data_IF_957486830165
#
_entry.id   IF_957486830165
#
_cell.length_a   1.000
_cell.length_b   1.000
_cell.length_c   1.000
_cell.angle_alpha   90.00
_cell.angle_beta   90.00
_cell.angle_gamma   90.00
#
_symmetry.space_group_name_H-M   'P 1'
#
loop_
_entity.id
_entity.type
_entity.pdbx_description
1 polymer ?
#
# COMPACT_ATOMS: atom_id res chain seq x y z
N UNK A 1 3.56 -6.13 34.45
CA UNK A 1 3.36 -6.48 32.48
C UNK A 1 1.86 -6.47 32.10
N UNK A 2 1.19 -5.63 31.89
CA UNK A 2 -0.19 -5.74 31.15
C UNK A 2 -0.14 -6.69 29.67
N UNK A 3 -0.65 -7.51 29.96
CA UNK A 3 -1.08 -8.64 29.17
C UNK A 3 -2.34 -8.18 27.99
N UNK A 4 -2.07 -6.98 26.93
CA UNK A 4 -2.94 -6.73 26.16
C UNK A 4 -3.57 -8.53 25.27
N UNK A 5 -5.14 -8.50 25.61
CA UNK A 5 -5.48 -9.34 24.24
C UNK A 5 -7.10 -8.94 23.84
N UNK A 6 -7.69 -10.00 22.73
CA UNK A 6 -9.04 -9.00 22.42
C UNK A 6 -9.71 -8.39 22.93
N UNK A 7 -10.08 -9.85 24.00
CA UNK A 7 -11.08 -9.48 25.13
C UNK A 7 -11.03 -8.08 26.37
N UNK A 8 -9.75 -8.07 27.16
CA UNK A 8 -9.57 -6.67 27.61
C UNK A 8 -8.83 -5.49 27.12
N UNK A 9 -8.69 -5.55 25.68
CA UNK A 9 -7.95 -4.02 25.27
C UNK A 9 -9.05 -3.11 25.66
N UNK A 10 -10.13 -3.11 25.33
CA UNK A 10 -11.21 -2.27 25.63
C UNK A 10 -10.98 -1.15 26.72
N UNK A 11 -11.17 -2.24 27.70
CA UNK A 11 -11.29 -1.81 29.57
C UNK A 11 -9.82 -0.98 29.00
N UNK A 12 -8.72 -2.14 29.25
CA UNK A 12 -7.08 -1.25 28.93
C UNK A 12 -7.08 0.47 28.06
N UNK A 13 -8.26 -0.05 26.90
CA UNK A 13 -8.33 1.61 26.30
C UNK A 13 -8.11 2.95 27.27
N UNK A 14 -9.29 2.32 27.67
CA UNK A 14 -10.31 3.30 28.56
C UNK A 14 -9.89 3.41 29.90
N UNK A 15 -9.01 2.83 30.53
CA UNK A 15 -7.75 2.98 31.58
C UNK A 15 -6.54 3.86 31.04
N UNK A 16 -6.27 3.62 30.20
CA UNK A 16 -4.72 4.20 29.61
C UNK A 16 -5.39 6.18 29.01
N UNK A 17 -6.51 6.09 28.90
CA UNK A 17 -7.05 7.06 28.74
C UNK A 17 -7.60 7.81 29.97
N UNK A 18 -8.03 7.19 30.91
CA UNK A 18 -8.07 8.18 32.28
C UNK A 18 -7.00 8.74 33.04
N UNK A 19 -6.15 7.71 32.64
CA UNK A 19 -4.73 7.75 33.65
C UNK A 19 -3.45 8.48 32.74
N UNK A 20 -4.10 9.11 31.53
CA UNK A 20 -3.27 10.01 30.62
C UNK A 20 -1.83 9.03 30.46
N UNK A 21 -2.01 8.03 29.69
CA UNK A 21 -1.14 7.17 29.45
C UNK A 21 -0.82 6.78 27.89
N UNK A 22 -0.51 7.63 27.08
CA UNK A 22 -0.58 7.92 25.84
C UNK A 22 -0.13 6.63 25.26
N UNK A 23 0.70 6.31 25.37
CA UNK A 23 2.03 5.23 24.43
C UNK A 23 1.13 4.05 24.86
N UNK A 24 0.16 3.84 25.41
CA UNK A 24 -0.12 2.64 25.92
C UNK A 24 -2.14 2.64 25.02
N UNK A 25 -2.13 4.44 25.10
CA UNK A 25 -3.47 4.45 24.45
C UNK A 25 -3.48 4.22 23.12
N UNK A 26 -2.48 4.51 22.56
CA UNK A 26 -1.99 4.05 21.12
C UNK A 26 -1.88 2.88 20.49
N UNK A 27 -1.46 2.16 21.71
CA UNK A 27 -1.52 0.50 21.10
C UNK A 27 -2.76 0.23 20.99
N UNK A 28 -3.12 0.33 22.37
CA UNK A 28 -4.71 -0.57 22.40
C UNK A 28 -5.41 0.26 21.33
N UNK A 29 -5.58 1.18 20.76
CA UNK A 29 -5.72 2.00 19.83
C UNK A 29 -5.74 1.50 18.18
N UNK A 30 -4.66 0.88 17.89
CA UNK A 30 -4.16 0.76 16.93
C UNK A 30 -4.93 -0.82 17.02
N UNK A 31 -4.80 -1.76 17.99
CA UNK A 31 -5.36 -3.16 18.03
C UNK A 31 -6.70 -3.19 17.98
N UNK A 32 -7.38 -2.15 18.18
CA UNK A 32 -8.87 -1.89 18.46
C UNK A 32 -9.32 -1.95 16.87
N UNK A 33 -8.44 -1.09 15.84
CA UNK A 33 -8.32 -0.52 14.62
C UNK A 33 -8.51 -1.83 13.96
N UNK A 34 -7.45 -2.55 14.34
CA UNK A 34 -6.55 -3.93 13.37
C UNK A 34 -7.93 -5.02 13.84
N UNK A 35 -8.12 -5.17 14.36
CA UNK A 35 -9.17 -6.37 15.10
C UNK A 35 -10.60 -6.37 15.18
N UNK A 36 -10.90 -4.72 14.83
CA UNK A 36 -12.46 -4.20 15.22
C UNK A 36 -13.28 -5.61 15.24
N UNK A 37 -13.51 -6.06 13.77
CA UNK A 37 -14.65 -6.94 13.52
C UNK A 37 -14.92 -7.90 15.04
N UNK A 38 -13.96 -8.44 15.53
CA UNK A 38 -13.38 -9.71 16.28
C UNK A 38 -13.83 -8.90 18.07
N UNK A 39 -13.10 -7.71 18.05
CA UNK A 39 -13.41 -6.84 19.12
C UNK A 39 -14.48 -6.16 19.69
N UNK A 40 -15.26 -5.72 18.31
CA UNK A 40 -16.67 -5.59 18.45
C UNK A 40 -17.83 -6.61 18.52
N UNK A 41 -17.25 -7.69 18.82
CA UNK A 41 -18.17 -8.65 19.85
C UNK A 41 -18.45 -9.13 21.21
N UNK A 42 -16.90 -8.36 21.66
CA UNK A 42 -16.54 -8.80 22.80
C UNK A 42 -17.26 -7.93 24.00
N UNK A 43 -17.22 -8.75 25.23
CA UNK A 43 -18.09 -7.53 25.96
C UNK A 43 -17.57 -6.48 26.55
N UNK A 44 -16.72 -6.47 26.69
CA UNK A 44 -15.99 -4.65 26.88
C UNK A 44 -16.30 -3.71 25.58
N UNK A 45 -16.20 -4.02 24.68
CA UNK A 45 -17.14 -3.42 23.76
C UNK A 45 -18.69 -2.65 23.75
N UNK A 46 -19.02 -3.62 24.13
CA UNK A 46 -20.53 -3.84 24.49
C UNK A 46 -20.92 -2.90 25.37
N UNK A 47 -20.09 -3.32 26.86
CA UNK A 47 -20.19 -1.95 28.42
C UNK A 47 -19.71 -1.09 27.37
N UNK A 48 -18.33 -0.32 26.72
CA UNK A 48 -18.04 0.59 26.08
C UNK A 48 -18.82 1.66 24.89
N UNK A 49 -19.52 1.11 24.62
CA UNK A 49 -20.42 1.48 23.85
C UNK A 49 -21.59 1.78 24.75
N UNK A 50 -22.28 1.34 25.46
CA UNK A 50 -23.50 2.12 26.22
C UNK A 50 -23.13 3.02 27.50
N UNK A 51 -22.10 3.02 27.79
CA UNK A 51 -21.18 3.77 29.02
C UNK A 51 -21.11 5.17 28.45
N UNK A 52 -19.87 4.93 27.25
CA UNK A 52 -19.34 6.26 26.54
C UNK A 52 -19.38 6.22 25.07
N UNK A 53 -20.52 6.36 24.64
CA UNK A 53 -20.98 6.31 23.20
C UNK A 53 -20.19 7.52 22.13
N UNK A 54 -19.52 8.77 23.13
CA UNK A 54 -18.48 9.83 22.18
C UNK A 54 -16.98 8.87 22.03
N UNK A 55 -16.61 7.90 22.99
CA UNK A 55 -15.98 7.07 22.35
C UNK A 55 -16.35 6.12 21.75
N UNK A 56 -17.26 5.49 21.55
CA UNK A 56 -17.32 4.83 20.46
C UNK A 56 -16.95 5.70 19.05
N UNK A 57 -17.80 6.49 18.50
CA UNK A 57 -18.11 7.30 17.58
C UNK A 57 -16.50 8.02 17.12
N UNK A 58 -15.86 8.32 18.52
CA UNK A 58 -14.26 8.64 18.16
C UNK A 58 -13.71 7.78 17.63
N UNK A 59 -14.12 6.45 18.00
CA UNK A 59 -13.05 4.88 17.08
C UNK A 59 -13.91 4.86 16.16
N UNK A 60 -15.09 4.21 15.22
CA UNK A 60 -15.37 4.89 14.41
C UNK A 60 -15.28 5.79 13.30
N UNK A 61 -14.75 7.17 13.70
CA UNK A 61 -14.23 7.89 12.97
C UNK A 61 -12.23 7.55 12.51
N UNK A 62 -12.13 7.06 13.23
CA UNK A 62 -10.60 6.36 13.33
C UNK A 62 -10.45 5.80 12.05
N UNK A 63 -11.73 4.40 12.44
CA UNK A 63 -11.21 3.47 11.69
C UNK A 63 -11.99 3.66 10.38
N UNK A 64 -12.54 4.41 9.78
CA UNK A 64 -13.46 5.03 8.52
C UNK A 64 -11.94 6.12 8.37
N UNK A 65 -11.35 6.60 8.53
CA UNK A 65 -9.90 7.27 8.71
C UNK A 65 -8.68 6.05 8.39
N UNK A 66 -8.88 5.25 9.02
CA UNK A 66 -7.37 4.31 8.38
C UNK A 66 -7.99 3.74 7.64
N UNK A 67 -9.11 3.48 7.17
CA UNK A 67 -9.61 2.31 5.64
C UNK A 67 -9.50 3.58 4.75
N UNK A 68 -9.89 4.77 4.94
CA UNK A 68 -9.24 5.66 3.56
C UNK A 68 -8.15 6.04 3.79
N UNK A 69 -7.22 5.87 4.67
CA UNK A 69 -5.83 6.26 4.25
C UNK A 69 -5.13 4.84 3.94
N UNK A 70 -5.58 3.53 4.03
CA UNK A 70 -5.30 2.41 3.40
C UNK A 70 -5.82 2.43 2.10
N UNK A 71 -6.80 2.63 1.60
CA UNK A 71 -7.23 2.94 0.21
C UNK A 71 -6.63 3.76 -0.61
N UNK A 72 -5.84 4.94 0.31
CA UNK A 72 -5.15 6.41 -0.40
C UNK A 72 -3.97 5.54 -0.65
N UNK A 73 -3.12 4.95 0.28
CA UNK A 73 -1.44 4.56 -0.01
C UNK A 73 -1.59 3.84 -1.14
N UNK A 74 -2.48 2.35 -1.22
CA UNK A 74 -2.67 1.42 -2.12
C UNK A 74 -2.75 2.00 -3.32
N UNK A 75 -3.59 2.85 -3.67
CA UNK A 75 -4.19 3.97 -4.63
C UNK A 75 -2.70 4.46 -5.06
N UNK A 76 -1.77 5.68 -4.42
CA UNK A 76 -0.50 6.33 -4.94
C UNK A 76 0.58 5.02 -4.87
N UNK A 77 0.58 4.04 -5.03
CA UNK A 77 1.48 2.60 -4.79
C UNK A 77 1.28 2.26 -6.12
N UNK A 78 0.12 1.62 -6.53
CA UNK A 78 -0.25 0.76 -7.87
C UNK A 78 -0.04 2.57 -9.17
N UNK A 79 -0.07 3.82 -8.68
CA UNK A 79 -0.23 4.90 -9.71
C UNK A 79 1.27 5.14 -9.54
N UNK A 80 2.03 5.13 -9.05
CA UNK A 80 3.92 4.88 -9.08
C UNK A 80 4.38 3.74 -9.78
N UNK A 81 4.04 2.30 -9.28
CA UNK A 81 4.25 1.21 -10.42
C UNK A 81 3.50 1.48 -11.99
N UNK A 82 2.99 2.51 -12.68
CA UNK A 82 2.25 2.09 -13.71
C UNK A 82 2.88 3.70 -13.91
N UNK A 83 3.44 4.35 -13.14
CA UNK A 83 4.77 5.53 -13.85
C UNK A 83 5.97 5.07 -14.28
N UNK A 84 6.33 4.19 -13.52
CA UNK A 84 7.23 3.37 -13.59
C UNK A 84 7.79 2.82 -14.96
N UNK A 85 6.13 1.94 -15.24
CA UNK A 85 6.40 0.85 -16.31
C UNK A 85 6.42 1.62 -17.49
N UNK A 86 5.55 2.87 -17.45
CA UNK A 86 5.58 3.60 -18.39
C UNK A 86 6.67 4.56 -18.83
N UNK A 87 7.69 5.03 -17.90
CA UNK A 87 8.96 5.22 -17.91
C UNK A 87 9.81 3.89 -18.44
N UNK A 88 9.91 3.09 -18.27
CA UNK A 88 10.81 1.95 -18.16
C UNK A 88 10.38 1.89 -19.87
N UNK A 89 9.28 1.37 -20.18
CA UNK A 89 9.01 1.72 -21.64
C UNK A 89 9.17 2.78 -22.71
N UNK A 90 9.34 4.02 -22.26
CA UNK A 90 9.39 5.21 -22.84
C UNK A 90 11.01 4.95 -23.21
N UNK A 91 11.75 4.51 -22.12
CA UNK A 91 13.65 4.33 -22.65
C UNK A 91 13.42 3.44 -23.60
N UNK A 92 12.88 2.29 -23.41
CA UNK A 92 13.21 1.23 -24.48
C UNK A 92 12.90 1.60 -26.03
N UNK A 93 11.31 2.26 -25.65
CA UNK A 93 11.14 2.62 -27.40
C UNK A 93 12.17 3.72 -27.50
N UNK A 94 13.11 4.59 -26.79
CA UNK A 94 14.28 5.71 -27.28
C UNK A 94 15.56 4.39 -27.80
N UNK A 95 15.74 3.45 -27.10
CA UNK A 95 16.59 2.75 -27.19
C UNK A 95 16.37 1.90 -28.48
N UNK A 96 15.40 1.26 -28.94
CA UNK A 96 14.76 0.96 -30.11
C UNK A 96 15.10 1.68 -31.31
N UNK A 97 14.63 3.19 -31.24
CA UNK A 97 15.12 4.32 -32.34
C UNK A 97 16.16 4.41 -32.45
N UNK A 98 16.72 5.15 -31.35
CA UNK A 98 18.06 5.59 -31.67
C UNK A 98 19.26 4.56 -31.63
N UNK A 99 19.50 3.36 -31.14
CA UNK A 99 20.42 2.36 -30.93
C UNK A 99 19.90 1.06 -31.96
N UNK A 100 18.77 0.82 -32.08
CA UNK A 100 18.39 0.07 -32.77
C UNK A 100 18.03 -1.16 -31.91
N UNK A 101 17.29 -2.10 -32.00
CA UNK A 101 17.08 -4.05 -31.34
C UNK A 101 17.20 -4.93 -32.57
N UNK A 102 18.14 -5.34 -32.62
CA UNK A 102 18.21 -6.69 -33.16
C UNK A 102 17.88 -6.39 -34.81
N UNK A 103 16.94 -5.91 -35.30
CA UNK A 103 16.01 -5.96 -36.75
C UNK A 103 15.39 -4.71 -36.94
N UNK A 104 15.06 -3.91 -35.61
CA UNK A 104 14.02 -2.25 -35.86
C UNK A 104 15.09 -1.53 -35.55
N UNK A 105 14.98 -0.22 -36.25
CA UNK A 105 16.06 0.68 -35.98
C UNK A 105 17.57 0.97 -36.87
N UNK A 106 18.69 1.80 -37.14
CA UNK A 106 19.10 2.09 -37.86
C UNK A 106 20.65 0.92 -38.02
N UNK A 107 20.44 -0.01 -39.13
CA UNK A 107 21.03 -0.66 -39.24
C UNK A 107 22.79 -1.33 -39.26
N UNK A 108 23.06 0.29 -38.91
CA UNK A 108 24.35 0.53 -39.10
C UNK A 108 25.12 0.47 -37.73
N UNK A 109 24.33 0.18 -37.06
CA UNK A 109 25.08 -0.08 -34.94
C UNK A 109 24.24 -1.05 -34.18
N UNK A 110 25.45 -1.94 -34.12
CA UNK A 110 25.59 -2.86 -33.21
C UNK A 110 25.02 -2.76 -31.42
N UNK A 111 24.45 -3.52 -31.11
CA UNK A 111 23.53 -3.55 -29.70
C UNK A 111 24.92 -3.76 -28.80
N UNK A 112 24.47 -2.28 -27.86
CA UNK A 112 25.59 -2.18 -27.18
C UNK A 112 24.60 -2.45 -25.50
N UNK A 113 25.22 -4.00 -24.91
CA UNK A 113 24.67 -4.33 -24.10
C UNK A 113 24.79 -3.87 -22.35
N UNK A 114 24.98 -2.68 -22.35
CA UNK A 114 25.34 -1.77 -20.81
C UNK A 114 24.72 -1.03 -20.38
N UNK A 115 23.24 -1.48 -20.42
CA UNK A 115 21.84 -1.05 -19.79
C UNK A 115 21.49 -2.19 -19.25
N UNK A 116 20.40 -2.06 -17.85
CA UNK A 116 19.82 -2.67 -17.39
C UNK A 116 18.85 -3.68 -17.47
N UNK A 117 18.99 -5.19 -17.44
CA UNK A 117 18.24 -6.33 -18.27
C UNK A 117 16.84 -6.35 -18.36
N UNK A 118 16.30 -5.34 -17.39
CA UNK A 118 14.73 -5.10 -17.53
C UNK A 118 14.25 -4.49 -18.93
N UNK A 119 15.14 -3.36 -19.17
CA UNK A 119 14.95 -2.41 -20.49
C UNK A 119 15.58 -3.71 -21.54
N UNK A 120 15.94 -4.30 -21.69
CA UNK A 120 16.54 -5.17 -22.91
C UNK A 120 15.69 -5.72 -23.13
N UNK A 121 14.81 -6.85 -22.28
CA UNK A 121 13.74 -7.52 -22.17
C UNK A 121 12.23 -6.65 -22.92
N UNK A 122 12.14 -5.49 -22.01
CA UNK A 122 10.85 -4.87 -22.88
C UNK A 122 11.33 -4.18 -24.63
N UNK A 123 12.83 -4.34 -24.61
CA UNK A 123 12.72 -3.53 -25.91
C UNK A 123 12.48 -4.76 -27.07
N UNK A 124 12.64 -6.18 -26.53
CA UNK A 124 13.04 -7.21 -27.38
C UNK A 124 11.08 -7.86 -27.55
N UNK A 125 9.96 -7.48 -26.40
CA UNK A 125 8.94 -7.64 -26.10
C UNK A 125 7.91 -6.61 -27.51
N UNK A 126 8.80 -5.54 -26.66
CA UNK A 126 8.10 -4.50 -28.29
C UNK A 126 8.30 -4.52 -29.78
N UNK A 127 9.28 -5.07 -30.02
CA UNK A 127 9.68 -5.62 -31.37
C UNK A 127 9.31 -6.64 -31.68
N UNK A 128 8.86 -7.54 -31.28
CA UNK A 128 7.71 -8.86 -31.45
C UNK A 128 6.45 -8.23 -32.01
N UNK A 129 6.02 -7.33 -31.01
CA UNK A 129 4.76 -6.46 -31.27
C UNK A 129 4.50 -5.79 -32.71
N UNK A 130 5.79 -4.69 -33.05
CA UNK A 130 5.81 -3.83 -33.68
C UNK A 130 6.17 -4.77 -35.07
N UNK A 131 6.50 -5.71 -35.62
CA UNK A 131 6.72 -6.59 -36.06
C UNK A 131 5.23 -7.93 -36.54
N UNK A 132 4.86 -7.62 -35.57
CA UNK A 132 3.11 -8.69 -36.09
C UNK A 132 2.33 -7.12 -36.48
N UNK A 133 2.49 -6.19 -36.19
CA UNK A 133 1.71 -5.15 -36.64
C UNK A 133 1.92 -4.62 -37.89
N UNK A 134 3.01 -4.74 -38.47
CA UNK A 134 3.51 -4.15 -39.64
C UNK A 134 3.89 -5.20 -41.29
#
# INVERSE_FOLDING_TARGET
MVFLTLENVVDIFQLALLCDAPRLSHICHRMILKNFQEISMTEGWKVMKKCHPALEKALMVSLANEENMQRERTRRSKERKIYLQLYEAMEALVHICRDGCQTIGPHDKAFQNNRAPTIIQLAKDFEMIIRHFA
#
